data_IF_599296777606
#
_entry.id   IF_599296777606
#
_cell.length_a   1.000
_cell.length_b   1.000
_cell.length_c   1.000
_cell.angle_alpha   90.00
_cell.angle_beta   90.00
_cell.angle_gamma   90.00
#
_symmetry.space_group_name_H-M   'P 1'
#
loop_
_entity.id
_entity.type
_entity.pdbx_description
1 polymer ?
#
# COMPACT_ATOMS: atom_id res chain seq x y z
N UNK A 1 2.05 -55.32 10.22
CA UNK A 1 1.43 -54.98 11.10
C UNK A 1 1.74 -53.49 11.99
N UNK A 2 1.77 -52.34 11.52
CA UNK A 2 2.12 -51.17 12.38
C UNK A 2 1.11 -51.44 13.32
N UNK A 3 1.79 -51.27 14.76
CA UNK A 3 1.08 -51.36 15.55
C UNK A 3 1.28 -49.91 16.35
N UNK A 4 0.04 -49.25 15.99
CA UNK A 4 -0.43 -47.80 16.23
C UNK A 4 -1.19 -47.93 17.64
N UNK A 5 -0.70 -46.81 18.19
CA UNK A 5 -1.69 -46.54 19.32
C UNK A 5 -2.52 -45.94 19.01
N UNK A 6 -3.88 -45.34 19.59
CA UNK A 6 -4.37 -44.30 19.71
C UNK A 6 -4.06 -43.30 21.11
N UNK A 7 -4.05 -41.98 20.45
CA UNK A 7 -3.93 -40.73 21.18
C UNK A 7 -5.04 -40.33 21.28
N UNK A 8 -6.16 -40.54 22.78
CA UNK A 8 -7.11 -39.59 22.63
C UNK A 8 -7.04 -37.38 22.91
N UNK A 9 -7.41 -37.19 22.28
CA UNK A 9 -7.35 -35.62 22.27
C UNK A 9 -8.73 -35.00 22.74
N UNK A 10 -8.82 -34.47 23.91
CA UNK A 10 -10.22 -33.42 23.83
C UNK A 10 -10.30 -32.00 23.20
N UNK A 11 -11.20 -31.81 22.78
CA UNK A 11 -11.70 -30.82 22.07
C UNK A 11 -13.30 -30.04 22.80
N UNK A 12 -13.43 -29.41 23.20
CA UNK A 12 -14.38 -28.21 23.81
C UNK A 12 -15.76 -28.54 21.94
N UNK A 13 -16.73 -28.15 22.56
CA UNK A 13 -17.54 -28.02 21.46
C UNK A 13 -17.34 -27.29 20.30
N UNK A 14 -17.11 -26.10 20.69
CA UNK A 14 -16.86 -25.08 19.31
C UNK A 14 -15.75 -25.44 19.08
N UNK A 15 -14.02 -26.27 19.64
CA UNK A 15 -13.31 -26.13 18.83
C UNK A 15 -13.66 -27.54 17.82
N UNK A 16 -14.38 -28.85 18.40
CA UNK A 16 -14.47 -29.59 17.62
C UNK A 16 -15.43 -29.07 16.66
N UNK A 17 -16.48 -27.81 15.96
CA UNK A 17 -17.02 -27.53 15.47
C UNK A 17 -16.01 -27.01 14.36
N UNK A 18 -15.56 -26.00 14.57
CA UNK A 18 -14.27 -25.62 13.84
C UNK A 18 -13.59 -26.03 12.87
N UNK A 19 -12.85 -27.40 13.82
CA UNK A 19 -11.84 -28.72 12.95
C UNK A 19 -13.10 -29.45 12.41
N UNK A 20 -13.69 -29.36 12.50
CA UNK A 20 -14.91 -30.16 11.28
C UNK A 20 -15.26 -29.24 10.25
N UNK A 21 -15.45 -28.13 10.35
CA UNK A 21 -15.83 -26.98 9.23
C UNK A 21 -14.31 -26.98 8.16
N UNK A 22 -13.17 -26.77 9.25
CA UNK A 22 -11.79 -26.42 8.24
C UNK A 22 -11.77 -27.19 7.87
N UNK A 23 -11.94 -28.99 7.99
CA UNK A 23 -11.86 -30.05 7.47
C UNK A 23 -12.67 -30.31 6.39
N UNK A 24 -13.95 -30.30 6.22
CA UNK A 24 -14.74 -30.10 5.07
C UNK A 24 -14.17 -28.97 4.40
N UNK A 25 -13.88 -27.70 4.70
CA UNK A 25 -13.57 -26.65 3.61
C UNK A 25 -11.93 -27.11 2.97
N UNK A 26 -11.06 -27.93 3.86
CA UNK A 26 -9.66 -28.28 3.16
C UNK A 26 -10.11 -29.56 2.26
N UNK A 27 -11.53 -29.71 2.11
CA UNK A 27 -11.50 -31.26 0.81
C UNK A 27 -11.68 -32.40 1.81
N UNK A 28 -11.11 -32.93 3.01
CA UNK A 28 -11.31 -33.80 3.31
C UNK A 28 -12.06 -34.81 3.84
N UNK A 29 -12.47 -36.00 3.73
CA UNK A 29 -13.55 -36.78 3.93
C UNK A 29 -13.37 -37.38 5.43
N UNK A 30 -12.29 -37.18 6.00
CA UNK A 30 -12.56 -38.00 7.33
C UNK A 30 -11.25 -37.22 7.94
N UNK A 31 -12.32 -36.80 9.78
CA UNK A 31 -11.55 -35.59 10.22
C UNK A 31 -10.54 -36.23 10.80
N UNK A 32 -10.36 -37.71 10.96
CA UNK A 32 -9.01 -38.26 11.62
C UNK A 32 -7.99 -37.99 10.63
N UNK A 33 -8.07 -38.23 9.39
CA UNK A 33 -6.86 -37.74 8.51
C UNK A 33 -6.74 -36.11 8.51
N UNK A 34 -7.48 -35.79 8.54
CA UNK A 34 -6.98 -33.76 8.79
C UNK A 34 -6.66 -33.52 9.48
N UNK A 35 -6.80 -33.97 10.81
CA UNK A 35 -6.06 -33.96 12.28
C UNK A 35 -4.51 -34.23 12.36
N UNK A 36 -4.65 -35.64 11.40
CA UNK A 36 -3.24 -36.45 11.93
C UNK A 36 -2.53 -35.62 10.58
N UNK A 37 -2.20 -35.12 9.38
CA UNK A 37 -2.13 -34.66 8.37
C UNK A 37 -1.43 -33.05 9.44
N UNK A 38 -2.74 -32.31 9.56
CA UNK A 38 -2.33 -31.07 10.14
C UNK A 38 -1.06 -31.13 11.81
N UNK A 39 -1.45 -32.38 12.49
CA UNK A 39 -0.32 -32.53 13.61
C UNK A 39 0.55 -32.47 13.34
N UNK A 40 1.03 -33.27 12.07
CA UNK A 40 2.46 -33.63 11.55
C UNK A 40 2.82 -32.76 10.24
N UNK A 41 2.18 -31.71 10.35
CA UNK A 41 2.74 -30.18 9.57
C UNK A 41 3.39 -29.68 9.85
N UNK A 42 5.14 -29.86 9.36
CA UNK A 42 6.14 -29.26 9.94
C UNK A 42 6.33 -27.66 9.55
N UNK A 43 5.53 -27.51 8.53
CA UNK A 43 4.90 -25.66 7.81
C UNK A 43 4.52 -24.93 8.86
N UNK A 44 3.21 -25.53 9.48
CA UNK A 44 2.27 -24.76 9.81
C UNK A 44 2.75 -23.70 10.92
N UNK A 45 3.67 -24.38 11.64
CA UNK A 45 4.12 -23.56 12.84
C UNK A 45 5.50 -22.86 12.93
N UNK A 46 6.14 -22.53 11.62
CA UNK A 46 7.36 -22.08 11.49
C UNK A 46 7.10 -20.42 10.38
N UNK A 47 5.75 -20.75 9.38
CA UNK A 47 5.79 -19.66 8.81
C UNK A 47 4.53 -18.41 8.66
N UNK A 48 3.58 -18.56 10.10
CA UNK A 48 2.85 -17.41 10.22
C UNK A 48 3.38 -16.59 11.60
N UNK A 49 4.67 -16.84 11.79
CA UNK A 49 5.37 -15.53 12.26
C UNK A 49 6.19 -14.52 11.26
N UNK A 50 7.17 -15.24 10.56
CA UNK A 50 7.96 -15.05 9.68
C UNK A 50 7.09 -14.24 9.16
N UNK A 51 6.54 -14.97 7.93
CA UNK A 51 5.83 -14.25 7.14
C UNK A 51 4.77 -13.33 7.39
N UNK A 52 4.43 -12.75 8.76
CA UNK A 52 3.55 -11.49 9.28
C UNK A 52 4.45 -10.33 9.58
N UNK A 53 5.99 -10.52 9.63
CA UNK A 53 6.76 -9.81 10.01
C UNK A 53 7.53 -9.66 8.58
N UNK A 54 7.83 -10.24 7.43
CA UNK A 54 8.16 -10.02 6.02
C UNK A 54 6.82 -9.18 5.44
N UNK A 55 5.70 -9.54 5.35
CA UNK A 55 4.90 -9.27 4.92
C UNK A 55 4.45 -7.54 5.55
N UNK A 56 4.75 -7.54 6.89
CA UNK A 56 4.38 -6.14 8.01
C UNK A 56 5.69 -5.06 6.72
N UNK A 57 7.19 -5.74 6.84
CA UNK A 57 8.08 -4.64 6.19
C UNK A 57 7.47 -4.62 4.70
N UNK A 58 7.37 -5.53 3.68
CA UNK A 58 6.96 -5.17 2.54
C UNK A 58 5.54 -4.58 2.60
N UNK A 59 4.77 -4.06 3.34
CA UNK A 59 3.42 -3.23 3.38
C UNK A 59 4.17 -2.00 3.87
N UNK A 60 4.66 -1.74 4.51
CA UNK A 60 5.48 -0.94 5.15
C UNK A 60 6.38 0.33 4.14
N UNK A 61 7.44 -0.67 3.26
CA UNK A 61 7.92 -0.47 1.69
C UNK A 61 6.74 0.17 0.91
N UNK A 62 5.76 -0.89 0.36
CA UNK A 62 4.33 -0.13 -0.52
C UNK A 62 3.73 0.89 0.05
N UNK A 63 4.05 1.25 1.35
CA UNK A 63 3.36 2.74 1.64
C UNK A 63 3.98 3.81 1.21
N UNK A 64 5.47 3.46 2.29
CA UNK A 64 6.42 4.52 1.37
C UNK A 64 6.80 4.95 -0.12
N UNK A 65 7.00 3.83 -0.81
CA UNK A 65 6.72 3.79 -2.44
C UNK A 65 5.47 4.92 -3.00
N UNK A 66 4.47 4.07 -2.08
CA UNK A 66 2.99 5.02 -2.68
C UNK A 66 3.18 6.80 -2.40
N UNK A 67 3.99 6.96 -1.00
CA UNK A 67 3.58 8.00 -0.29
C UNK A 67 4.44 9.25 -1.16
N UNK A 68 5.88 8.60 -1.91
CA UNK A 68 6.77 8.84 -2.61
C UNK A 68 6.06 9.66 -4.31
N UNK A 69 5.08 8.39 -4.51
CA UNK A 69 4.10 8.47 -6.17
C UNK A 69 3.30 9.47 -5.51
N UNK A 70 2.46 9.87 -4.58
CA UNK A 70 1.92 10.73 -4.47
C UNK A 70 2.33 12.41 -3.93
N UNK A 71 3.50 12.12 -3.94
CA UNK A 71 4.37 13.91 -3.78
C UNK A 71 4.61 13.90 -4.99
N UNK A 72 4.68 13.02 -6.14
CA UNK A 72 5.65 12.84 -7.37
C UNK A 72 4.31 13.73 -8.27
N UNK A 73 3.23 12.54 -7.58
CA UNK A 73 1.52 13.40 -8.91
C UNK A 73 1.01 14.71 -7.99
N UNK A 74 1.54 15.16 -7.03
CA UNK A 74 1.20 16.64 -6.37
C UNK A 74 2.18 17.57 -7.44
N UNK A 75 3.33 17.12 -7.29
CA UNK A 75 4.28 18.11 -8.16
C UNK A 75 3.43 18.02 -10.02
N UNK A 76 3.17 16.80 -10.44
CA UNK A 76 2.52 17.06 -11.86
C UNK A 76 2.04 17.85 -11.89
N UNK A 77 0.33 17.65 -10.97
CA UNK A 77 -0.48 18.59 -11.28
C UNK A 77 -0.46 19.97 -10.80
N UNK A 78 0.70 20.51 -10.19
CA UNK A 78 0.99 21.84 -9.86
C UNK A 78 1.52 22.65 -11.04
N UNK A 79 2.62 21.78 -11.64
CA UNK A 79 3.02 21.84 -12.99
C UNK A 79 1.69 22.16 -14.35
N UNK A 80 0.97 21.19 -14.58
CA UNK A 80 -0.11 21.30 -15.35
C UNK A 80 -1.15 22.67 -15.19
N UNK A 81 -1.24 22.73 -13.82
CA UNK A 81 -1.91 23.88 -13.04
C UNK A 81 -1.16 25.28 -13.87
N UNK A 82 0.42 24.95 -13.71
CA UNK A 82 0.95 26.44 -14.31
C UNK A 82 1.06 26.84 -15.73
N UNK A 83 0.71 25.36 -16.36
CA UNK A 83 1.00 25.55 -17.83
C UNK A 83 -0.51 26.14 -18.57
N UNK A 84 -1.71 25.62 -17.69
CA UNK A 84 -2.90 25.78 -18.07
C UNK A 84 -3.34 27.32 -17.69
N UNK A 85 -2.48 27.73 -17.02
CA UNK A 85 -2.36 29.37 -16.00
C UNK A 85 -2.31 30.17 -17.73
N UNK A 86 -0.67 29.79 -17.91
CA UNK A 86 0.04 30.58 -18.71
C UNK A 86 -1.08 30.28 -19.84
N UNK A 87 -1.35 29.41 -20.69
CA UNK A 87 -2.32 28.97 -21.84
C UNK A 87 -3.20 29.83 -21.93
N UNK A 88 -3.84 29.91 -20.78
CA UNK A 88 -5.53 31.39 -20.58
C UNK A 88 -4.82 32.18 -20.49
N UNK A 89 -3.82 32.92 -20.14
CA UNK A 89 -2.98 34.01 -20.71
C UNK A 89 -2.45 34.29 -21.57
N UNK A 90 -2.36 33.40 -22.80
CA UNK A 90 -1.78 33.80 -23.77
C UNK A 90 -0.34 34.52 -23.62
N UNK A 91 0.20 33.82 -22.70
CA UNK A 91 1.68 33.81 -22.31
C UNK A 91 2.76 33.96 -22.91
N UNK A 92 3.68 35.15 -23.51
CA UNK A 92 4.38 35.31 -24.11
C UNK A 92 5.71 34.10 -24.14
N UNK A 93 6.37 33.63 -25.66
CA UNK A 93 7.77 32.75 -25.06
C UNK A 93 8.88 33.00 -24.10
N UNK A 94 8.88 34.50 -23.65
CA UNK A 94 9.59 34.90 -22.47
C UNK A 94 9.42 34.58 -21.21
N UNK A 95 7.75 34.31 -20.93
CA UNK A 95 6.99 33.82 -19.62
C UNK A 95 7.25 32.43 -19.98
N UNK A 96 7.23 31.36 -20.77
CA UNK A 96 7.58 30.21 -20.50
C UNK A 96 8.86 30.27 -20.55
N UNK A 97 9.77 30.67 -20.87
CA UNK A 97 11.49 30.32 -20.54
C UNK A 97 11.84 30.41 -19.18
N UNK A 98 11.54 31.64 -18.28
CA UNK A 98 11.47 32.03 -16.87
C UNK A 98 10.84 30.98 -16.01
N UNK A 99 9.70 30.50 -16.36
CA UNK A 99 8.97 29.04 -16.07
C UNK A 99 10.11 27.50 -15.78
N UNK A 100 10.49 27.34 -17.26
CA UNK A 100 11.29 26.43 -17.35
C UNK A 100 12.44 26.64 -16.31
N UNK A 101 13.09 27.67 -16.55
CA UNK A 101 14.40 28.11 -15.37
C UNK A 101 13.93 28.12 -13.97
N UNK A 102 13.09 28.31 -13.59
CA UNK A 102 12.67 28.25 -12.34
C UNK A 102 12.63 26.95 -11.91
N UNK A 103 12.05 25.72 -12.80
CA UNK A 103 11.44 24.21 -12.86
C UNK A 103 13.15 23.61 -12.89
N UNK A 104 14.13 24.26 -12.87
CA UNK A 104 15.67 23.52 -13.61
C UNK A 104 16.28 24.00 -11.90
N UNK A 105 15.89 25.03 -11.54
CA UNK A 105 16.78 25.47 -10.09
C UNK A 105 15.85 24.92 -8.96
N UNK A 106 14.98 24.56 -8.42
CA UNK A 106 14.35 23.82 -7.56
C UNK A 106 13.63 22.28 -7.56
N UNK A 107 14.05 22.31 -6.62
CA UNK A 107 14.06 20.67 -6.29
C UNK A 107 12.36 20.15 -6.06
N UNK A 108 11.17 20.59 -6.00
CA UNK A 108 9.92 20.78 -5.26
C UNK A 108 8.95 22.24 -6.09
N UNK A 109 8.41 21.25 -6.67
CA UNK A 109 6.97 22.18 -7.88
C UNK A 109 6.22 23.03 -6.83
N UNK A 110 6.05 23.49 -5.41
CA UNK A 110 5.60 24.38 -5.13
C UNK A 110 6.15 25.63 -4.49
N UNK A 111 7.70 25.13 -4.53
CA UNK A 111 8.84 26.12 -4.36
C UNK A 111 8.75 26.63 -5.11
N UNK A 112 9.04 26.57 -6.63
CA UNK A 112 8.34 27.36 -7.86
C UNK A 112 7.41 27.94 -8.07
N UNK A 113 6.24 27.42 -7.86
CA UNK A 113 5.42 28.21 -7.93
C UNK A 113 5.20 29.56 -6.68
N UNK A 114 5.73 29.19 -5.44
CA UNK A 114 5.71 30.66 -4.57
C UNK A 114 7.13 31.84 -4.96
N UNK A 115 7.81 30.96 -5.95
CA UNK A 115 9.06 32.26 -6.47
C UNK A 115 8.43 32.98 -8.08
N UNK A 116 8.05 31.94 -8.93
CA UNK A 116 7.44 32.87 -10.11
C UNK A 116 6.36 32.97 -10.07
N UNK A 117 5.18 32.70 -9.63
CA UNK A 117 4.05 33.21 -9.58
C UNK A 117 3.15 32.93 -8.43
N UNK A 118 3.60 33.71 -7.14
CA UNK A 118 3.06 33.76 -6.08
C UNK A 118 1.75 34.04 -5.88
N UNK A 119 0.93 35.00 -6.78
CA UNK A 119 -0.55 34.80 -7.00
C UNK A 119 -1.16 33.90 -7.27
N UNK A 120 -0.60 32.79 -8.15
CA UNK A 120 -1.16 31.41 -8.48
C UNK A 120 -0.88 30.61 -7.39
N UNK A 121 0.28 30.51 -6.89
CA UNK A 121 0.23 29.72 -5.84
C UNK A 121 -0.84 30.00 -4.24
N UNK A 122 -1.28 31.49 -4.34
CA UNK A 122 -1.84 31.80 -2.86
C UNK A 122 -3.02 31.43 -3.67
N UNK A 123 -3.59 31.35 -4.65
CA UNK A 123 -4.98 30.85 -4.87
C UNK A 123 -5.29 29.40 -4.74
N UNK A 124 -4.01 28.29 -5.23
CA UNK A 124 -3.88 27.01 -5.14
C UNK A 124 -3.59 26.56 -3.60
N UNK A 125 -3.29 27.10 -2.32
CA UNK A 125 -3.52 26.75 -1.24
C UNK A 125 -4.72 26.98 -0.38
N UNK A 126 -5.63 28.23 -1.14
CA UNK A 126 -6.33 28.52 -0.76
C UNK A 126 -7.65 26.89 -1.35
N UNK A 127 -7.40 26.47 -2.31
CA UNK A 127 -8.40 25.59 -2.91
C UNK A 127 -7.71 24.52 -1.86
N UNK A 128 -6.58 23.74 -1.64
CA UNK A 128 -5.99 23.39 -0.63
C UNK A 128 -6.53 22.89 0.93
N UNK A 129 -7.09 24.04 1.22
CA UNK A 129 -7.03 24.87 2.78
C UNK A 129 -8.68 24.11 2.73
N UNK A 130 -9.66 24.33 1.55
CA UNK A 130 -10.59 24.23 1.80
C UNK A 130 -11.40 22.62 1.97
N UNK A 131 -10.22 21.50 1.67
CA UNK A 131 -10.47 20.48 1.45
C UNK A 131 -10.33 19.42 2.48
#
# INVERSE_FOLDING_TARGET
>A
MSSGKSIPVWYSEEDRRRVEEAAALAGYKHLSKYIRDKSLDRGSHRESGRDSMEAWADRQELVGRLAEIERSQKGAHALLAMLLFLVRKKATTGEFNELVLACENVGVPADVLAVSLPELAALLTRFTEDS
#
